data_IF_271105401004
#
_entry.id   IF_271105401004
#
_cell.length_a   1.000
_cell.length_b   1.000
_cell.length_c   1.000
_cell.angle_alpha   90.00
_cell.angle_beta   90.00
_cell.angle_gamma   90.00
#
_symmetry.space_group_name_H-M   'P 1'
#
loop_
_entity.id
_entity.type
_entity.pdbx_description
1 polymer ?
#
# COMPACT_ATOMS: atom_id res chain seq x y z
N UNK A 1 -10.07 -51.74 -12.68
CA UNK A 1 -9.00 -51.85 -13.52
C UNK A 1 -9.09 -51.19 -14.96
N UNK A 2 -8.72 -49.97 -14.97
CA UNK A 2 -8.47 -49.06 -16.18
C UNK A 2 -7.89 -48.10 -15.88
N UNK A 3 -6.59 -47.75 -15.99
CA UNK A 3 -5.62 -46.44 -15.95
C UNK A 3 -6.27 -45.47 -16.47
N UNK A 4 -6.50 -44.25 -16.30
CA UNK A 4 -5.71 -43.13 -17.45
C UNK A 4 -4.99 -42.15 -16.68
N UNK A 5 -3.71 -41.91 -16.78
CA UNK A 5 -3.17 -40.50 -16.30
C UNK A 5 -3.74 -39.43 -17.27
N UNK A 6 -3.44 -38.31 -15.85
CA UNK A 6 -3.51 -36.82 -16.48
C UNK A 6 -2.36 -36.88 -17.41
N UNK A 7 -2.15 -35.44 -18.61
CA UNK A 7 -1.00 -35.38 -19.24
C UNK A 7 -0.75 -33.83 -18.73
N UNK A 8 0.55 -34.73 -18.32
CA UNK A 8 1.81 -33.98 -17.62
C UNK A 8 2.55 -33.46 -18.98
N UNK A 9 3.02 -32.57 -19.15
CA UNK A 9 3.17 -32.34 -20.91
C UNK A 9 3.41 -31.26 -21.67
N UNK A 10 3.65 -30.31 -20.84
CA UNK A 10 4.17 -28.98 -21.32
C UNK A 10 5.20 -27.71 -20.15
N UNK A 11 6.03 -28.17 -19.68
CA UNK A 11 6.50 -26.93 -19.05
C UNK A 11 7.69 -26.57 -20.13
N UNK A 12 6.56 -25.26 -20.91
CA UNK A 12 7.65 -24.73 -22.26
C UNK A 12 8.00 -23.42 -21.20
N UNK A 13 9.55 -23.22 -21.17
CA UNK A 13 9.66 -21.76 -20.54
C UNK A 13 8.98 -20.44 -20.93
N UNK A 14 8.08 -20.10 -20.51
CA UNK A 14 7.69 -18.45 -20.67
C UNK A 14 9.03 -17.82 -20.93
N UNK A 15 9.08 -17.47 -22.12
CA UNK A 15 10.12 -16.67 -22.49
C UNK A 15 10.23 -15.25 -22.09
N UNK A 16 11.09 -14.82 -21.31
CA UNK A 16 11.17 -13.90 -20.46
C UNK A 16 10.60 -12.11 -21.62
N UNK A 17 11.07 -12.63 -22.67
CA UNK A 17 11.00 -11.52 -23.69
C UNK A 17 9.17 -11.35 -23.74
N UNK A 18 8.27 -12.12 -23.29
CA UNK A 18 6.73 -11.63 -23.87
C UNK A 18 6.44 -11.07 -22.78
N UNK A 19 7.05 -10.83 -21.52
CA UNK A 19 6.64 -9.76 -20.16
C UNK A 19 7.15 -8.41 -20.71
N UNK A 20 8.35 -8.40 -21.12
CA UNK A 20 8.97 -6.87 -21.87
C UNK A 20 7.69 -6.25 -22.70
N UNK A 21 7.35 -7.26 -23.99
CA UNK A 21 6.62 -6.84 -24.65
C UNK A 21 5.22 -6.57 -24.49
N UNK A 22 4.75 -7.17 -22.80
CA UNK A 22 3.36 -7.14 -22.57
C UNK A 22 3.23 -5.74 -22.07
N UNK A 23 4.34 -5.39 -20.79
CA UNK A 23 4.14 -3.75 -20.13
C UNK A 23 4.69 -2.47 -21.74
N UNK A 24 5.26 -3.00 -22.89
CA UNK A 24 5.49 -2.47 -24.04
C UNK A 24 4.18 -1.57 -24.56
N UNK A 25 3.32 -2.74 -24.44
CA UNK A 25 1.87 -2.28 -25.53
C UNK A 25 0.56 -2.08 -25.05
N UNK A 26 0.89 -1.59 -23.28
CA UNK A 26 -0.31 -1.54 -22.45
C UNK A 26 -1.34 0.22 -23.11
N UNK A 27 -1.87 0.16 -23.58
CA UNK A 27 -2.72 1.27 -24.76
C UNK A 27 -3.37 1.90 -23.78
N UNK A 28 -3.71 3.50 -24.32
CA UNK A 28 -4.00 4.74 -23.01
C UNK A 28 -5.38 4.93 -22.96
N UNK A 29 -6.39 3.60 -22.91
CA UNK A 29 -7.30 4.38 -23.00
C UNK A 29 -8.44 4.83 -21.52
N UNK A 30 -7.53 4.97 -20.00
CA UNK A 30 -8.68 5.27 -18.81
C UNK A 30 -7.49 5.96 -17.84
N UNK A 31 -7.79 7.55 -17.80
CA UNK A 31 -6.84 8.59 -17.24
C UNK A 31 -7.72 8.26 -15.97
N UNK A 32 -7.61 7.96 -14.72
CA UNK A 32 -8.44 8.29 -13.71
C UNK A 32 -6.78 7.91 -12.91
N UNK A 33 -6.19 9.22 -12.40
CA UNK A 33 -4.83 8.82 -11.29
C UNK A 33 -5.87 9.11 -9.92
N UNK A 34 -5.94 8.28 -9.77
CA UNK A 34 -6.32 7.98 -8.02
C UNK A 34 -5.70 7.07 -7.04
N UNK A 35 -5.41 7.72 -6.02
CA UNK A 35 -3.45 6.82 -5.79
C UNK A 35 -4.81 6.52 -4.06
N UNK A 36 -5.16 5.23 -4.22
CA UNK A 36 -6.06 4.64 -3.17
C UNK A 36 -5.95 3.61 -2.92
N UNK A 37 -5.20 3.09 -1.40
CA UNK A 37 -5.36 1.96 -1.09
C UNK A 37 -3.77 1.28 -1.17
N UNK A 38 -2.73 1.10 -0.20
CA UNK A 38 -2.06 0.05 0.49
C UNK A 38 -0.21 0.20 0.04
N UNK A 39 -0.32 0.13 -1.59
CA UNK A 39 0.47 0.27 -2.27
C UNK A 39 0.74 1.50 -3.11
N UNK A 40 1.77 2.23 -2.80
CA UNK A 40 2.12 3.51 -3.56
C UNK A 40 2.59 2.90 -5.43
N UNK A 41 1.35 2.28 -6.10
CA UNK A 41 1.65 1.83 -7.40
C UNK A 41 0.55 2.91 -8.66
N UNK A 42 1.22 3.40 -8.47
CA UNK A 42 0.47 4.31 -9.44
C UNK A 42 1.28 5.29 -10.89
N UNK A 43 2.58 4.04 -10.54
CA UNK A 43 3.80 4.65 -11.50
C UNK A 43 4.27 3.71 -12.45
N UNK A 44 3.39 2.62 -12.21
CA UNK A 44 3.97 1.22 -14.04
C UNK A 44 3.51 1.65 -15.07
N UNK A 45 2.18 2.83 -15.04
CA UNK A 45 1.93 3.78 -16.50
C UNK A 45 2.85 4.73 -16.87
N UNK A 46 3.24 5.61 -16.03
CA UNK A 46 4.33 6.78 -16.46
C UNK A 46 5.77 5.85 -16.64
N UNK A 47 5.84 4.82 -16.10
CA UNK A 47 7.25 4.59 -17.33
C UNK A 47 6.68 3.76 -17.92
N UNK A 48 5.57 3.12 -18.35
CA UNK A 48 5.32 2.66 -20.20
C UNK A 48 4.40 3.97 -20.61
N UNK A 49 4.54 4.85 -20.53
CA UNK A 49 4.11 6.34 -21.01
C UNK A 49 5.72 7.44 -21.29
N UNK A 50 6.55 6.56 -21.36
CA UNK A 50 7.93 7.45 -21.91
C UNK A 50 7.46 7.35 -23.44
N UNK A 51 6.90 8.73 -23.82
CA UNK A 51 7.15 9.19 -24.72
C UNK A 51 8.31 9.72 -24.76
N UNK A 52 9.62 8.52 -25.01
CA UNK A 52 10.65 9.25 -25.42
C UNK A 52 10.41 10.11 -27.24
N UNK A 53 11.15 11.40 -27.29
CA UNK A 53 10.93 11.63 -28.08
C UNK A 53 10.53 11.28 -29.34
N UNK A 54 9.32 11.17 -30.41
CA UNK A 54 9.88 10.30 -31.61
C UNK A 54 10.89 10.61 -32.32
N UNK A 55 11.95 11.95 -32.10
CA UNK A 55 13.23 12.17 -32.79
C UNK A 55 13.39 11.00 -32.78
N UNK A 56 14.25 10.09 -34.41
CA UNK A 56 15.07 9.26 -33.89
C UNK A 56 16.15 9.91 -32.78
N UNK A 57 16.49 8.80 -32.19
CA UNK A 57 17.90 9.23 -31.38
C UNK A 57 19.02 8.99 -32.79
N UNK A 58 19.45 10.17 -32.89
CA UNK A 58 20.50 10.55 -33.80
C UNK A 58 21.56 8.94 -33.63
N UNK A 59 21.79 8.25 -34.99
CA UNK A 59 22.72 7.32 -35.18
C UNK A 59 24.03 7.73 -34.47
N UNK A 60 24.36 8.85 -34.12
CA UNK A 60 25.76 9.10 -33.74
C UNK A 60 25.44 9.29 -31.97
N UNK A 61 24.79 8.60 -31.22
CA UNK A 61 24.82 7.96 -30.09
C UNK A 61 26.06 7.72 -29.86
N UNK A 62 27.47 8.45 -29.45
CA UNK A 62 28.78 7.93 -28.50
C UNK A 62 28.25 7.06 -28.20
N UNK A 63 29.50 6.16 -27.14
CA UNK A 63 29.81 4.72 -26.29
C UNK A 63 28.90 5.14 -24.96
N UNK A 64 28.38 6.40 -25.04
CA UNK A 64 27.85 7.02 -23.37
C UNK A 64 26.43 6.51 -22.82
N UNK A 65 26.63 5.89 -22.07
CA UNK A 65 24.78 5.31 -21.19
C UNK A 65 24.49 6.51 -20.45
N UNK A 66 23.20 6.54 -20.85
CA UNK A 66 22.38 7.49 -20.49
C UNK A 66 21.86 7.60 -18.71
N UNK A 67 22.42 8.62 -18.14
CA UNK A 67 22.72 8.82 -16.68
C UNK A 67 21.47 9.34 -15.93
N UNK A 68 20.97 8.49 -15.06
CA UNK A 68 19.57 8.38 -14.47
C UNK A 68 19.90 8.71 -13.01
N UNK A 69 18.90 9.77 -12.18
CA UNK A 69 19.00 9.69 -10.83
C UNK A 69 17.69 9.08 -10.71
N UNK A 70 16.93 8.59 -9.92
CA UNK A 70 15.84 7.90 -9.21
C UNK A 70 15.75 8.10 -7.75
N UNK A 71 14.74 8.83 -7.82
CA UNK A 71 13.95 8.76 -6.05
C UNK A 71 13.33 7.21 -5.53
N UNK A 72 13.48 7.18 -5.09
CA UNK A 72 13.46 5.86 -4.14
C UNK A 72 12.16 5.92 -3.72
N UNK A 73 11.36 4.48 -3.92
CA UNK A 73 9.83 4.10 -3.60
C UNK A 73 9.63 2.75 -4.25
N UNK A 74 8.53 2.17 -4.14
CA UNK A 74 8.23 0.80 -4.92
C UNK A 74 8.63 1.38 -6.26
N UNK A 75 7.69 2.02 -7.01
CA UNK A 75 8.39 2.67 -7.95
C UNK A 75 9.14 3.27 -8.73
N UNK A 76 10.29 3.78 -8.10
CA UNK A 76 11.77 4.11 -8.26
C UNK A 76 12.24 2.61 -8.69
N UNK A 77 12.17 1.96 -7.40
CA UNK A 77 13.06 1.03 -7.59
C UNK A 77 12.39 -0.03 -8.72
N UNK A 78 11.44 -0.11 -8.98
CA UNK A 78 10.75 -1.13 -10.03
C UNK A 78 11.53 -0.28 -10.95
N UNK A 79 11.50 1.18 -11.79
CA UNK A 79 12.07 1.31 -12.89
C UNK A 79 13.82 1.70 -12.40
N UNK A 80 14.55 1.19 -11.54
CA UNK A 80 15.57 1.39 -11.19
C UNK A 80 16.06 -0.10 -11.85
N UNK A 81 15.15 -1.59 -11.94
CA UNK A 81 15.17 -2.71 -12.11
C UNK A 81 15.36 -2.44 -13.61
N UNK A 82 14.23 -2.19 -13.76
CA UNK A 82 13.97 -2.40 -15.56
C UNK A 82 15.04 -1.87 -16.50
N UNK A 83 15.46 -0.70 -15.88
CA UNK A 83 16.30 0.17 -16.96
C UNK A 83 17.70 -0.38 -16.24
N UNK A 84 17.95 -0.51 -15.11
CA UNK A 84 19.20 -1.53 -15.18
C UNK A 84 19.60 -3.37 -15.94
N UNK A 85 18.46 -3.38 -16.11
CA UNK A 85 18.30 -4.71 -17.14
C UNK A 85 17.75 -4.58 -18.20
N UNK A 86 18.20 -3.36 -19.12
CA UNK A 86 17.59 -2.89 -20.20
C UNK A 86 19.03 -3.84 -20.85
N UNK A 87 18.63 -4.28 -21.98
CA UNK A 87 19.37 -5.50 -23.19
C UNK A 87 20.79 -4.79 -23.23
N UNK A 88 20.42 -4.43 -23.84
CA UNK A 88 21.61 -2.88 -24.72
C UNK A 88 22.26 -2.05 -24.00
N UNK A 89 21.93 -2.32 -22.28
CA UNK A 89 22.63 -2.09 -21.45
C UNK A 89 22.94 0.17 -21.67
N UNK A 90 21.66 0.80 -22.01
CA UNK A 90 21.76 1.72 -21.96
C UNK A 90 22.04 2.68 -21.41
N UNK A 91 21.74 2.61 -20.14
CA UNK A 91 21.31 3.47 -19.04
C UNK A 91 22.35 3.37 -17.51
N UNK A 92 22.78 4.35 -17.30
CA UNK A 92 23.55 4.48 -15.84
C UNK A 92 22.04 4.99 -15.09
N UNK A 93 22.07 3.88 -13.82
CA UNK A 93 20.83 4.45 -12.79
C UNK A 93 21.58 4.54 -11.34
N UNK A 94 21.83 5.90 -11.32
CA UNK A 94 21.79 6.16 -9.61
C UNK A 94 20.65 6.61 -8.70
N UNK A 95 20.29 5.87 -7.51
CA UNK A 95 19.38 5.59 -6.67
C UNK A 95 19.59 6.81 -5.90
N UNK A 96 18.58 8.04 -5.33
CA UNK A 96 18.85 9.03 -4.13
C UNK A 96 17.65 8.43 -3.30
N UNK A 97 18.09 8.17 -2.06
CA UNK A 97 17.12 7.50 -0.95
C UNK A 97 17.56 8.51 -0.11
N UNK A 98 16.71 9.81 0.36
CA UNK A 98 16.57 10.61 2.23
C UNK A 98 16.91 10.34 2.95
N UNK A 99 16.47 8.67 3.51
CA UNK A 99 17.08 7.90 4.29
C UNK A 99 18.02 6.74 4.29
N UNK A 100 18.39 6.36 5.91
CA UNK A 100 19.69 5.82 5.94
C UNK A 100 19.50 3.97 5.32
N UNK A 101 18.21 4.07 4.97
CA UNK A 101 17.28 2.62 4.16
C UNK A 101 16.74 2.81 3.38
N UNK A 102 16.39 1.92 2.48
CA UNK A 102 15.34 2.15 1.75
C UNK A 102 14.09 2.51 1.98
N UNK A 103 13.09 3.49 1.56
CA UNK A 103 12.23 4.54 2.55
C UNK A 103 11.09 3.18 2.42
N UNK A 104 11.08 2.49 1.48
CA UNK A 104 9.44 1.79 1.92
C UNK A 104 9.62 0.21 3.19
N UNK A 105 11.81 0.20 3.88
CA UNK A 105 11.89 -0.67 4.67
C UNK A 105 12.45 0.40 5.85
N UNK A 106 12.50 0.94 5.71
CA UNK A 106 12.99 2.44 6.56
C UNK A 106 12.78 1.89 7.89
N UNK A 107 10.96 2.05 8.10
CA UNK A 107 10.63 1.85 9.29
C UNK A 107 10.41 0.50 9.46
N UNK A 108 10.81 -0.31 8.92
CA UNK A 108 10.43 -1.94 9.21
C UNK A 108 11.97 -2.55 10.10
N UNK A 109 11.46 -3.09 11.30
CA UNK A 109 12.60 -4.15 11.82
C UNK A 109 12.08 -5.51 12.14
N UNK A 110 13.35 -6.01 12.75
CA UNK A 110 12.85 -7.36 12.90
C UNK A 110 12.88 -7.53 14.46
N UNK A 111 12.36 -9.15 14.80
CA UNK A 111 12.26 -9.34 16.44
C UNK A 111 12.86 -10.54 16.50
N UNK A 112 13.76 -10.91 17.53
CA UNK A 112 14.32 -12.45 17.86
C UNK A 112 12.93 -12.99 18.06
N UNK A 113 12.89 -14.50 17.73
CA UNK A 113 12.08 -15.26 18.04
C UNK A 113 12.85 -16.60 18.59
N UNK A 114 11.91 -16.88 19.55
CA UNK A 114 12.57 -18.09 19.75
C UNK A 114 11.32 -19.67 19.58
N UNK A 115 11.42 -20.75 19.11
CA UNK A 115 10.72 -22.07 18.66
C UNK A 115 11.16 -22.94 19.30
N UNK A 116 10.57 -23.78 19.65
CA UNK A 116 10.42 -25.47 20.27
C UNK A 116 10.53 -26.20 19.40
N UNK A 117 11.51 -26.95 18.65
CA UNK A 117 10.97 -28.10 17.60
C UNK A 117 10.37 -29.02 18.36
N UNK A 118 9.92 -30.32 17.41
CA UNK A 118 9.40 -31.53 18.16
C UNK A 118 10.31 -32.51 19.02
N UNK A 119 11.66 -32.43 18.60
CA UNK A 119 12.82 -32.65 20.25
C UNK A 119 12.97 -31.85 21.01
N UNK A 120 11.89 -30.69 21.34
CA UNK A 120 11.80 -30.44 22.23
C UNK A 120 13.32 -28.99 22.67
N UNK A 121 13.95 -29.31 21.28
CA UNK A 121 14.91 -27.81 21.86
C UNK A 121 14.90 -26.72 21.06
N UNK A 122 14.99 -25.66 21.75
CA UNK A 122 15.09 -24.29 21.36
C UNK A 122 15.99 -23.62 20.70
N UNK A 123 14.99 -23.31 19.32
CA UNK A 123 15.55 -22.73 17.81
C UNK A 123 15.16 -21.31 18.30
N UNK A 124 16.64 -20.42 17.36
CA UNK A 124 16.36 -19.27 17.83
C UNK A 124 16.10 -18.81 16.27
N UNK A 125 15.04 -18.36 15.73
CA UNK A 125 14.64 -17.19 14.33
C UNK A 125 14.50 -15.83 14.99
N UNK A 126 14.17 -15.34 13.82
CA UNK A 126 13.72 -13.93 13.81
C UNK A 126 12.53 -13.92 12.83
N UNK A 127 11.29 -12.86 13.10
CA UNK A 127 10.24 -12.40 12.35
C UNK A 127 10.63 -10.73 12.08
N UNK A 128 10.38 -10.63 10.41
CA UNK A 128 10.27 -9.53 9.98
C UNK A 128 8.97 -8.69 9.88
N UNK A 129 9.13 -7.19 10.61
CA UNK A 129 8.04 -6.79 10.73
C UNK A 129 8.08 -5.45 9.44
N UNK A 130 6.91 -5.77 9.00
CA UNK A 130 7.12 -4.35 7.97
C UNK A 130 6.03 -3.19 8.70
N UNK A 131 6.68 -2.50 8.42
CA UNK A 131 6.48 -1.11 9.49
C UNK A 131 5.65 0.40 7.60
N UNK A 132 4.42 0.55 7.85
CA UNK A 132 3.04 0.02 8.04
C UNK A 132 3.42 -1.54 7.40
N UNK A 133 2.36 -2.61 8.14
CA UNK A 133 1.86 -3.70 7.56
C UNK A 133 1.40 -3.54 6.01
N UNK A 134 2.47 -4.50 5.00
CA UNK A 134 2.30 -4.48 3.90
C UNK A 134 1.90 -6.18 3.34
N UNK A 135 0.49 -6.02 2.97
CA UNK A 135 -0.31 -7.20 2.51
C UNK A 135 -0.97 -6.99 0.78
N UNK A 136 -1.05 -8.07 0.07
CA UNK A 136 -1.56 -7.94 -1.31
C UNK A 136 -2.62 -8.89 -1.60
N UNK A 137 -3.05 -9.20 -2.33
CA UNK A 137 -3.94 -10.16 -2.93
C UNK A 137 -3.95 -9.79 -4.65
N UNK A 138 -4.21 -11.37 -5.20
CA UNK A 138 -3.56 -11.50 -6.89
C UNK A 138 -4.24 -10.69 -7.61
N UNK A 139 -6.16 -10.40 -7.45
CA UNK A 139 -6.69 -10.09 -8.61
C UNK A 139 -6.90 -8.36 -7.93
N UNK A 140 -6.55 -7.82 -7.37
CA UNK A 140 -6.16 -6.67 -7.26
C UNK A 140 -5.01 -5.63 -7.87
N UNK A 141 -3.71 -6.75 -7.07
CA UNK A 141 -2.15 -6.02 -7.31
C UNK A 141 -1.63 -6.90 -8.54
N UNK A 142 -2.56 -7.24 -9.48
CA UNK A 142 -2.13 -8.75 -10.60
C UNK A 142 -0.56 -7.81 -11.21
N UNK A 143 -0.03 -6.71 -11.47
CA UNK A 143 1.20 -6.44 -12.00
C UNK A 143 1.86 -6.59 -10.64
N UNK A 144 2.11 -5.97 -9.65
CA UNK A 144 2.74 -6.37 -8.45
C UNK A 144 2.87 -7.86 -7.88
N UNK A 145 2.23 -8.96 -7.84
CA UNK A 145 2.36 -10.15 -7.54
C UNK A 145 2.99 -10.86 -9.26
N UNK A 146 2.72 -10.34 -10.17
CA UNK A 146 4.10 -10.77 -11.58
C UNK A 146 5.10 -10.76 -11.00
N UNK A 147 5.08 -8.57 -10.52
CA UNK A 147 6.68 -8.85 -10.35
C UNK A 147 7.19 -9.77 -9.17
N UNK A 148 6.47 -9.95 -8.28
CA UNK A 148 7.27 -10.56 -6.94
C UNK A 148 7.52 -12.09 -7.51
N UNK A 149 6.60 -12.94 -8.24
CA UNK A 149 6.49 -13.90 -9.13
C UNK A 149 8.09 -13.67 -9.76
N UNK A 150 8.39 -13.16 -10.14
CA UNK A 150 10.08 -12.53 -11.50
C UNK A 150 10.81 -12.63 -10.93
N UNK A 151 10.58 -12.01 -9.10
CA UNK A 151 11.44 -11.67 -8.78
C UNK A 151 11.83 -12.93 -7.70
N UNK A 152 11.12 -14.11 -7.91
CA UNK A 152 11.19 -15.24 -7.04
C UNK A 152 11.05 -14.93 -5.37
N UNK A 153 10.05 -14.11 -4.91
CA UNK A 153 9.76 -13.78 -3.46
C UNK A 153 9.00 -14.66 -3.29
N UNK A 154 8.96 -15.41 -1.92
CA UNK A 154 7.87 -16.24 -1.50
C UNK A 154 6.40 -15.51 -0.66
N UNK A 155 5.52 -16.41 -0.89
CA UNK A 155 4.37 -15.34 0.17
C UNK A 155 4.28 -16.36 1.17
N UNK A 156 3.73 -15.72 2.48
CA UNK A 156 2.98 -16.36 3.66
C UNK A 156 1.80 -15.57 3.78
N UNK A 157 0.33 -16.10 4.17
CA UNK A 157 -0.68 -16.38 3.92
C UNK A 157 -0.80 -14.87 5.39
N UNK A 158 -1.57 -14.13 4.99
CA UNK A 158 -1.75 -12.97 6.36
C UNK A 158 -3.24 -12.94 6.73
N UNK A 159 -3.38 -13.58 7.77
CA UNK A 159 -5.11 -13.34 8.42
C UNK A 159 -5.30 -11.93 8.66
N UNK A 160 -6.74 -11.70 8.12
CA UNK A 160 -7.21 -10.45 8.10
C UNK A 160 -8.74 -10.66 8.15
N UNK A 161 -8.52 -11.08 9.51
CA UNK A 161 -10.45 -10.94 10.24
C UNK A 161 -10.34 -9.78 11.08
N UNK A 162 -11.51 -9.23 10.52
CA UNK A 162 -12.32 -7.63 11.72
C UNK A 162 -12.72 -8.06 12.77
N UNK A 163 -12.36 -7.31 13.53
CA UNK A 163 -13.17 -6.83 14.72
C UNK A 163 -13.28 -5.17 14.50
N UNK A 164 -14.66 -4.60 15.44
CA UNK A 164 -14.76 -3.58 14.79
C UNK A 164 -15.50 -3.15 16.36
N UNK A 165 -15.05 -1.99 17.41
CA UNK A 165 -14.85 -1.65 18.28
C UNK A 165 -15.52 -0.58 18.78
N UNK A 166 -15.94 0.02 19.72
CA UNK A 166 -16.50 1.68 19.68
C UNK A 166 -15.38 1.59 21.17
N UNK A 167 -14.76 3.17 21.36
CA UNK A 167 -13.81 3.43 22.38
C UNK A 167 -14.37 4.34 23.48
N UNK A 168 -14.81 4.25 24.68
CA UNK A 168 -16.07 5.08 25.37
C UNK A 168 -15.33 6.73 25.46
N UNK A 169 -15.97 7.41 25.79
CA UNK A 169 -15.61 8.88 26.32
C UNK A 169 -14.68 8.51 26.83
N UNK A 170 -13.30 9.29 27.72
CA UNK A 170 -12.53 8.99 29.00
C UNK A 170 -13.26 9.80 30.22
N UNK A 171 -13.37 9.40 31.15
CA UNK A 171 -14.13 9.50 32.45
C UNK A 171 -13.10 10.00 33.52
N UNK A 172 -13.29 11.07 33.81
CA UNK A 172 -12.37 11.74 34.98
C UNK A 172 -11.64 10.69 36.29
N UNK A 173 -11.05 10.57 36.29
CA UNK A 173 -10.56 9.78 37.38
C UNK A 173 -10.47 8.23 37.15
N UNK A 174 -10.46 7.92 35.98
CA UNK A 174 -10.47 6.22 35.91
C UNK A 174 -9.49 6.12 34.83
N UNK A 175 -8.26 4.80 34.76
CA UNK A 175 -8.08 4.29 33.71
C UNK A 175 -8.64 4.63 31.96
N UNK A 176 -7.50 4.75 31.19
CA UNK A 176 -8.02 5.07 29.97
C UNK A 176 -9.24 4.29 29.35
N UNK A 177 -9.94 4.64 29.12
CA UNK A 177 -11.03 3.30 28.35
C UNK A 177 -10.54 2.33 27.78
N UNK A 178 -11.03 1.19 27.79
CA UNK A 178 -10.24 -0.10 26.40
C UNK A 178 -11.69 0.57 25.88
N UNK A 179 -11.28 -0.48 24.72
CA UNK A 179 -12.28 -0.47 23.70
C UNK A 179 -12.73 -1.70 23.72
N UNK A 180 -14.44 -1.60 23.09
CA UNK A 180 -15.27 -2.70 23.53
C UNK A 180 -15.96 -2.79 22.46
N UNK A 181 -15.61 -4.10 21.97
CA UNK A 181 -16.49 -4.84 20.59
C UNK A 181 -17.77 -5.21 20.20
N UNK A 182 -18.28 -4.39 19.42
CA UNK A 182 -19.84 -4.26 19.28
C UNK A 182 -20.07 -5.25 17.57
N UNK A 183 -19.01 -6.01 16.81
CA UNK A 183 -19.27 -6.57 15.69
C UNK A 183 -18.01 -6.94 15.49
N UNK A 184 -17.75 -7.92 15.18
CA UNK A 184 -16.64 -8.96 14.74
C UNK A 184 -16.99 -9.90 13.94
N UNK A 185 -16.22 -10.24 12.40
CA UNK A 185 -16.14 -11.27 11.75
C UNK A 185 -15.70 -12.28 12.25
N UNK A 186 -16.53 -13.31 12.73
CA UNK A 186 -16.42 -14.59 13.24
C UNK A 186 -15.33 -15.46 12.26
N UNK A 187 -14.37 -16.01 12.69
CA UNK A 187 -13.58 -17.04 11.81
C UNK A 187 -14.12 -18.09 11.70
N UNK A 188 -15.21 -18.52 11.77
CA UNK A 188 -15.81 -19.70 11.14
C UNK A 188 -15.33 -19.90 9.69
N UNK A 189 -13.54 -20.07 9.78
CA UNK A 189 -13.36 -20.82 8.43
C UNK A 189 -14.21 -22.16 7.88
N UNK A 190 -15.22 -21.98 6.84
CA UNK A 190 -16.10 -23.14 5.89
C UNK A 190 -15.17 -23.24 4.64
N UNK A 191 -13.69 -24.16 5.28
CA UNK A 191 -12.74 -24.09 4.03
C UNK A 191 -13.27 -24.47 2.83
N UNK A 192 -14.44 -25.57 3.38
CA UNK A 192 -15.18 -26.14 2.19
C UNK A 192 -15.63 -25.29 1.07
N UNK A 193 -16.23 -24.40 1.60
CA UNK A 193 -17.31 -23.48 0.79
C UNK A 193 -16.62 -22.28 0.78
N UNK A 194 -15.21 -21.91 0.90
CA UNK A 194 -14.43 -20.75 0.64
C UNK A 194 -14.96 -19.33 0.93
N UNK A 195 -15.31 -19.21 2.09
CA UNK A 195 -16.03 -18.11 2.36
C UNK A 195 -15.82 -17.58 3.69
N UNK A 196 -15.30 -16.43 3.83
CA UNK A 196 -15.51 -16.24 5.66
C UNK A 196 -16.63 -15.32 5.66
N UNK A 197 -17.40 -15.56 6.70
CA UNK A 197 -19.02 -15.10 6.86
C UNK A 197 -18.55 -13.95 8.06
N UNK A 198 -19.64 -12.71 8.16
CA UNK A 198 -19.51 -12.30 8.80
C UNK A 198 -20.70 -12.52 10.11
N UNK A 199 -20.61 -13.44 10.92
CA UNK A 199 -21.44 -13.68 12.09
C UNK A 199 -21.58 -12.89 13.06
N UNK A 200 -22.44 -12.67 13.03
CA UNK A 200 -22.41 -11.50 14.72
C UNK A 200 -21.81 -12.54 15.76
N UNK A 201 -20.69 -11.93 16.16
CA UNK A 201 -20.33 -12.01 17.91
C UNK A 201 -21.33 -11.97 19.00
N UNK A 202 -21.98 -13.31 19.33
CA UNK A 202 -22.82 -13.00 20.70
C UNK A 202 -22.45 -12.49 21.64
N UNK A 203 -21.39 -12.24 22.09
CA UNK A 203 -20.69 -11.25 23.02
C UNK A 203 -20.47 -9.95 22.84
N UNK A 204 -20.66 -9.98 21.78
CA UNK A 204 -20.69 -8.12 20.97
C UNK A 204 -21.65 -7.65 21.57
N UNK A 205 -21.79 -6.36 22.26
CA UNK A 205 -23.44 -5.84 22.95
C UNK A 205 -24.01 -4.88 21.48
N UNK A 206 -23.88 -5.36 20.23
CA UNK A 206 -24.83 -4.73 19.44
C UNK A 206 -26.45 -5.67 20.35
N UNK A 207 -27.75 -5.25 19.75
CA UNK A 207 -28.72 -5.38 19.66
C UNK A 207 -28.96 -6.48 18.37
N UNK A 208 -29.31 -7.68 18.47
CA UNK A 208 -29.17 -8.76 17.92
C UNK A 208 -29.61 -8.09 16.46
N UNK A 209 -30.90 -7.52 16.62
CA UNK A 209 -31.00 -6.78 15.47
C UNK A 209 -30.42 -5.74 14.24
N UNK A 210 -29.51 -4.41 15.31
CA UNK A 210 -28.41 -4.51 14.50
C UNK A 210 -27.36 -5.06 13.68
N UNK A 211 -26.90 -6.20 14.56
CA UNK A 211 -25.40 -6.72 13.93
C UNK A 211 -26.71 -7.61 12.74
N UNK A 212 -27.97 -8.27 12.73
CA UNK A 212 -28.57 -8.52 11.56
C UNK A 212 -28.84 -7.52 10.45
N UNK A 213 -28.79 -6.28 10.67
CA UNK A 213 -28.76 -5.57 9.65
C UNK A 213 -27.44 -5.06 8.88
N UNK A 214 -26.24 -5.31 9.84
CA UNK A 214 -24.95 -5.27 9.44
C UNK A 214 -25.00 -6.34 8.46
N UNK A 215 -24.97 -7.90 9.33
CA UNK A 215 -24.82 -8.82 8.42
C UNK A 215 -25.43 -8.55 7.36
N UNK A 216 -26.33 -8.58 6.85
CA UNK A 216 -27.51 -8.51 5.69
C UNK A 216 -26.95 -7.44 4.01
N UNK A 217 -26.79 -6.04 4.73
CA UNK A 217 -25.94 -5.35 4.14
C UNK A 217 -24.91 -5.84 3.64
N UNK A 218 -24.09 -6.29 4.27
CA UNK A 218 -22.52 -7.45 3.99
C UNK A 218 -22.98 -8.32 2.95
N UNK A 219 -24.13 -9.28 3.05
CA UNK A 219 -24.20 -10.01 2.05
C UNK A 219 -24.76 -9.42 0.86
N UNK A 220 -25.98 -8.31 0.81
CA UNK A 220 -26.54 -7.78 -0.32
C UNK A 220 -25.31 -7.01 -0.91
N UNK A 221 -23.65 -6.34 -0.16
CA UNK A 221 -23.00 -5.94 -1.35
C UNK A 221 -22.02 -6.52 -1.51
N UNK A 222 -21.98 -8.21 -0.92
CA UNK A 222 -20.89 -9.01 -1.26
C UNK A 222 -21.51 -9.88 -3.26
N UNK A 223 -23.36 -9.73 -2.95
CA UNK A 223 -23.63 -9.96 -4.15
C UNK A 223 -23.59 -9.17 -4.96
N UNK A 224 -23.61 -7.74 -4.92
CA UNK A 224 -23.38 -6.78 -5.67
C UNK A 224 -22.36 -6.80 -6.28
N UNK A 225 -21.04 -6.60 -5.56
CA UNK A 225 -20.06 -6.60 -5.53
C UNK A 225 -19.41 -7.73 -6.95
N UNK A 226 -20.07 -9.24 -6.10
CA UNK A 226 -19.94 -10.27 -7.59
C UNK A 226 -20.41 -10.01 -8.81
N UNK A 227 -21.64 -9.28 -8.67
CA UNK A 227 -22.60 -9.29 -10.24
C UNK A 227 -21.72 -7.88 -10.80
N UNK A 228 -21.48 -7.29 -10.15
CA UNK A 228 -20.72 -6.00 -11.42
C UNK A 228 -19.31 -6.60 -11.95
N UNK A 229 -18.33 -7.03 -10.85
CA UNK A 229 -17.29 -7.62 -11.43
C UNK A 229 -17.23 -8.79 -12.51
N UNK A 230 -18.05 -9.53 -12.25
CA UNK A 230 -18.27 -10.70 -13.47
C UNK A 230 -18.89 -10.07 -14.57
N UNK A 231 -19.91 -9.30 -14.19
CA UNK A 231 -20.85 -8.18 -15.45
C UNK A 231 -19.80 -7.38 -16.15
N UNK A 232 -18.64 -7.17 -15.99
CA UNK A 232 -18.09 -5.98 -16.10
C UNK A 232 -18.89 -4.66 -16.00
N UNK A 233 -19.79 -4.27 -15.40
CA UNK A 233 -20.21 -3.23 -14.96
C UNK A 233 -19.84 -1.88 -14.12
N UNK A 234 -18.74 -1.80 -14.02
CA UNK A 234 -18.01 -1.06 -12.65
C UNK A 234 -18.08 0.44 -13.21
N UNK A 235 -17.87 0.14 -14.70
CA UNK A 235 -18.39 1.65 -15.50
C UNK A 235 -19.36 2.33 -15.10
N UNK A 236 -20.54 1.65 -14.71
CA UNK A 236 -21.70 2.11 -14.32
C UNK A 236 -21.81 2.96 -12.76
N UNK A 237 -20.89 2.63 -12.50
CA UNK A 237 -20.20 3.69 -11.48
C UNK A 237 -19.23 4.79 -11.41
N UNK A 238 -18.75 4.90 -12.35
CA UNK A 238 -18.38 6.13 -12.91
C UNK A 238 -18.80 7.44 -12.81
N UNK A 239 -18.15 8.38 -11.99
CA UNK A 239 -18.72 9.74 -11.68
C UNK A 239 -19.19 9.75 -10.20
N UNK A 240 -19.69 8.14 -9.65
CA UNK A 240 -20.55 8.42 -8.79
C UNK A 240 -19.47 8.99 -7.33
N UNK A 241 -19.73 9.50 -6.09
CA UNK A 241 -19.41 8.95 -4.72
C UNK A 241 -19.42 8.25 -3.93
N UNK A 242 -18.18 7.48 -3.08
CA UNK A 242 -19.20 6.33 -2.37
C UNK A 242 -20.43 6.45 -1.08
N UNK A 243 -20.69 7.94 -1.02
CA UNK A 243 -22.04 8.30 -0.56
C UNK A 243 -22.81 7.80 -1.32
N UNK A 244 -22.62 8.99 -2.31
CA UNK A 244 -24.32 8.63 -3.10
C UNK A 244 -24.32 6.94 -3.82
N UNK A 245 -23.21 5.95 -4.09
CA UNK A 245 -23.38 4.96 -4.05
C UNK A 245 -24.40 4.27 -3.00
N UNK A 246 -23.66 4.16 -1.61
CA UNK A 246 -24.64 3.80 -0.91
C UNK A 246 -25.96 3.99 -0.33
N UNK A 247 -26.39 5.11 -0.69
CA UNK A 247 -27.11 6.05 -0.35
C UNK A 247 -28.60 5.65 -1.40
N UNK A 248 -28.18 5.48 -2.58
CA UNK A 248 -28.86 4.97 -4.23
C UNK A 248 -28.71 3.03 -3.56
N UNK A 249 -28.40 2.63 -3.33
CA UNK A 249 -28.27 1.63 -3.01
C UNK A 249 -28.85 1.13 -1.86
N UNK A 250 -29.97 1.92 -1.30
CA UNK A 250 -30.47 1.96 0.43
C UNK A 250 -29.42 0.92 1.10
N UNK A 251 -28.44 1.20 1.34
CA UNK A 251 -27.55 0.49 2.75
C UNK A 251 -28.24 0.94 4.06
N UNK A 252 -28.43 0.34 4.91
CA UNK A 252 -28.58 0.86 5.85
C UNK A 252 -27.17 1.92 6.83
N UNK A 253 -27.82 3.00 7.17
CA UNK A 253 -27.11 3.52 8.51
C UNK A 253 -25.95 2.91 9.27
N UNK A 254 -26.78 2.04 10.13
CA UNK A 254 -25.98 0.92 10.50
C UNK A 254 -24.53 0.31 10.39
N UNK A 255 -25.15 -0.08 8.90
CA UNK A 255 -23.74 -0.73 8.00
C UNK A 255 -22.93 0.36 7.63
N UNK A 256 -23.54 1.28 7.05
CA UNK A 256 -22.21 2.08 6.55
C UNK A 256 -21.82 2.48 7.76
N UNK A 257 -22.03 3.64 8.98
CA UNK A 257 -21.13 3.90 10.00
C UNK A 257 -20.81 2.80 10.90
N UNK A 258 -21.21 1.68 11.08
CA UNK A 258 -20.90 0.73 12.11
C UNK A 258 -19.29 0.08 11.57
N UNK A 259 -19.65 0.00 10.47
CA UNK A 259 -18.94 -1.27 9.43
C UNK A 259 -18.38 -0.80 8.55
N UNK A 260 -18.71 -0.48 7.22
CA UNK A 260 -18.25 -0.18 5.97
C UNK A 260 -17.30 0.99 6.20
N UNK A 261 -17.64 2.09 6.12
CA UNK A 261 -16.68 3.24 6.37
C UNK A 261 -15.58 2.93 7.41
N UNK A 262 -15.57 2.58 8.52
CA UNK A 262 -14.82 2.59 9.27
C UNK A 262 -13.60 1.34 8.87
N UNK A 263 -13.81 0.25 8.22
CA UNK A 263 -13.15 -0.49 7.28
C UNK A 263 -12.61 0.29 5.98
N UNK A 264 -13.33 0.62 5.25
CA UNK A 264 -12.34 1.41 3.82
C UNK A 264 -12.07 2.72 4.55
N UNK A 265 -11.80 3.20 5.78
CA UNK A 265 -11.23 4.29 5.66
C UNK A 265 -9.96 4.03 6.87
N UNK A 266 -9.89 2.92 7.26
CA UNK A 266 -9.04 2.52 8.25
C UNK A 266 -8.19 1.87 6.62
N UNK A 267 -8.59 1.65 6.01
CA UNK A 267 -7.82 0.80 4.74
C UNK A 267 -7.29 1.45 3.78
N UNK A 268 -7.88 2.89 3.88
CA UNK A 268 -7.54 4.21 2.69
C UNK A 268 -6.28 4.73 3.75
N UNK A 269 -6.86 4.86 4.88
CA UNK A 269 -6.17 5.66 6.23
C UNK A 269 -6.28 7.11 5.64
N UNK A 270 -7.43 7.74 6.34
CA UNK A 270 -8.04 8.67 5.12
C UNK A 270 -9.46 8.94 6.52
N UNK A 271 -9.97 10.25 6.49
CA UNK A 271 -10.95 10.57 7.32
C UNK A 271 -12.59 9.42 6.51
N UNK A 272 -13.38 9.84 7.66
CA UNK A 272 -14.38 9.85 6.86
C UNK A 272 -14.93 10.45 5.88
N UNK A 273 -14.62 11.51 5.97
CA UNK A 273 -15.66 12.88 4.72
C UNK A 273 -14.87 12.50 4.06
N UNK A 274 -13.31 12.62 3.68
CA UNK A 274 -13.07 11.86 2.32
C UNK A 274 -13.03 10.50 1.96
N UNK A 275 -13.38 9.49 2.56
CA UNK A 275 -13.56 8.31 2.19
C UNK A 275 -14.88 8.17 1.86
N UNK A 276 -15.54 9.17 1.88
CA UNK A 276 -17.38 9.67 1.40
C UNK A 276 -17.00 9.70 -0.24
N UNK A 277 -16.37 10.77 -0.37
CA UNK A 277 -15.69 11.53 -1.59
C UNK A 277 -15.24 10.67 -2.27
N UNK A 278 -14.80 9.51 -2.06
CA UNK A 278 -13.96 8.58 -3.23
C UNK A 278 -14.78 8.12 -4.12
N UNK A 279 -14.18 8.25 -4.96
CA UNK A 279 -15.05 7.36 -6.58
C UNK A 279 -15.68 6.05 -6.19
N UNK A 280 -16.88 5.93 -6.70
CA UNK A 280 -17.51 4.47 -5.60
C UNK A 280 -16.57 3.30 -6.80
N UNK A 281 -16.90 3.40 -7.95
CA UNK A 281 -15.81 2.89 -8.81
C UNK A 281 -14.68 1.92 -8.39
N UNK A 282 -13.91 2.73 -7.87
CA UNK A 282 -12.60 2.34 -7.40
C UNK A 282 -12.35 1.38 -5.92
N UNK A 283 -13.30 2.32 -5.17
CA UNK A 283 -13.67 1.10 -3.83
C UNK A 283 -14.71 0.09 -3.82
N UNK A 284 -15.17 0.01 -4.71
CA UNK A 284 -16.34 -1.05 -4.92
C UNK A 284 -15.60 -1.91 -6.06
N UNK A 285 -14.65 -1.68 -6.62
CA UNK A 285 -13.83 -2.31 -7.50
C UNK A 285 -12.82 -3.58 -6.38
N UNK A 286 -12.34 -2.62 -5.42
CA UNK A 286 -11.22 -3.18 -4.26
C UNK A 286 -12.02 -4.06 -3.51
N UNK A 287 -12.87 -3.47 -2.70
CA UNK A 287 -13.78 -4.38 -1.98
C UNK A 287 -14.46 -5.30 -2.43
N UNK A 288 -14.64 -5.56 -4.08
CA UNK A 288 -15.45 -6.48 -4.61
C UNK A 288 -14.19 -7.87 -4.65
N UNK A 289 -12.86 -7.38 -5.40
CA UNK A 289 -11.68 -8.49 -5.36
C UNK A 289 -11.32 -9.03 -4.37
N UNK A 290 -11.53 -8.34 -3.04
CA UNK A 290 -11.01 -8.40 -1.92
C UNK A 290 -11.89 -9.91 -1.11
N UNK A 291 -13.14 -9.66 -1.68
CA UNK A 291 -14.77 -10.60 -0.95
C UNK A 291 -14.72 -11.77 -1.74
N UNK A 292 -14.27 -11.65 -3.34
CA UNK A 292 -14.31 -12.93 -4.29
C UNK A 292 -13.50 -14.14 -3.48
N UNK A 293 -13.01 -14.20 -2.02
CA UNK A 293 -11.88 -15.28 -1.86
C UNK A 293 -10.19 -14.82 -2.50
N UNK A 294 -9.90 -14.12 -2.77
CA UNK A 294 -8.32 -13.94 -2.52
C UNK A 294 -7.96 -13.94 -1.18
N UNK A 295 -7.04 -15.28 -1.16
CA UNK A 295 -6.20 -15.11 0.05
C UNK A 295 -5.11 -13.74 0.06
N UNK A 296 -5.21 -13.12 1.11
CA UNK A 296 -4.19 -11.72 1.11
C UNK A 296 -3.20 -12.60 2.12
N UNK A 297 -1.82 -12.04 1.25
CA UNK A 297 -0.52 -12.70 1.45
C UNK A 297 0.32 -11.89 1.99
N UNK A 298 1.41 -12.05 2.48
CA UNK A 298 2.74 -11.26 2.72
C UNK A 298 3.92 -11.60 1.87
N UNK A 299 4.25 -10.73 1.86
CA UNK A 299 6.04 -11.47 1.07
C UNK A 299 6.55 -11.66 2.40
N UNK A 300 6.86 -12.95 2.44
CA UNK A 300 7.84 -13.74 3.26
C UNK A 300 8.80 -13.35 4.00
N UNK A 301 9.85 -13.08 3.10
CA UNK A 301 11.09 -12.41 3.25
C UNK A 301 11.13 -10.19 3.48
N UNK A 302 9.81 -10.07 3.95
CA UNK A 302 9.54 -8.76 4.61
C UNK A 302 9.92 -7.66 2.74
N UNK A 303 9.91 -6.62 3.04
CA UNK A 303 9.84 -5.45 1.93
C UNK A 303 11.33 -5.49 1.81
N UNK A 304 12.49 -5.29 2.96
CA UNK A 304 14.00 -5.22 2.94
C UNK A 304 14.13 -6.31 1.31
N UNK A 305 13.43 -7.62 1.46
CA UNK A 305 14.22 -8.64 0.09
C UNK A 305 13.29 -8.05 -1.16
N UNK A 306 12.64 -7.26 -0.86
CA UNK A 306 11.67 -6.76 -2.36
C UNK A 306 12.74 -5.54 -3.15
N UNK A 307 13.21 -5.04 -1.97
CA UNK A 307 14.48 -3.66 -2.59
C UNK A 307 15.50 -4.15 -2.88
N UNK A 308 15.54 -5.14 -2.10
CA UNK A 308 17.18 -5.67 -2.55
C UNK A 308 17.11 -6.19 -3.95
N UNK A 309 16.07 -7.20 -4.36
CA UNK A 309 16.07 -7.61 -5.58
C UNK A 309 15.77 -6.47 -6.56
N UNK A 310 14.91 -5.85 -6.29
CA UNK A 310 14.54 -4.88 -7.31
C UNK A 310 16.42 -3.81 -7.63
N UNK A 311 17.28 -3.64 -6.68
CA UNK A 311 18.46 -3.48 -7.05
C UNK A 311 19.62 -3.80 -6.84
N UNK A 312 19.81 -5.16 -6.93
CA UNK A 312 21.08 -6.10 -7.54
C UNK A 312 21.67 -5.57 -8.45
N UNK A 313 21.21 -5.03 -9.57
CA UNK A 313 22.05 -4.80 -10.43
C UNK A 313 22.35 -2.83 -10.69
N UNK A 314 21.85 -2.10 -9.43
CA UNK A 314 21.98 -0.78 -9.50
C UNK A 314 23.39 -0.37 -8.55
N UNK A 315 24.45 -0.14 -9.27
CA UNK A 315 25.79 0.08 -9.03
C UNK A 315 25.94 0.96 -7.91
N UNK A 316 24.88 2.29 -8.09
CA UNK A 316 25.16 3.24 -7.67
C UNK A 316 24.19 3.63 -6.22
N UNK A 317 23.77 3.73 -5.20
CA UNK A 317 22.75 4.44 -4.12
C UNK A 317 23.67 4.99 -3.26
N UNK A 318 22.85 5.72 -2.74
CA UNK A 318 23.30 7.22 -2.25
C UNK A 318 21.72 7.16 -1.24
N UNK A 319 22.29 6.71 -0.19
CA UNK A 319 21.56 6.56 1.46
C UNK A 319 21.52 7.95 1.95
N UNK A 320 20.33 8.44 2.88
CA UNK A 320 20.82 9.49 3.98
C UNK A 320 21.19 11.11 2.89
N UNK A 321 21.08 10.66 2.14
CA UNK A 321 20.86 11.61 0.61
C UNK A 321 19.59 12.44 0.07
N UNK A 322 18.80 13.58 0.76
CA UNK A 322 17.69 14.00 0.67
C UNK A 322 17.94 14.65 -0.79
N UNK A 323 17.28 14.72 -1.97
CA UNK A 323 17.29 15.56 -2.78
C UNK A 323 16.21 16.82 -2.80
N UNK A 324 17.22 17.87 -2.35
CA UNK A 324 16.34 19.23 -2.34
C UNK A 324 16.01 20.40 -3.36
N UNK A 325 17.20 20.17 -4.49
CA UNK A 325 16.76 20.58 -5.47
C UNK A 325 16.96 20.03 -6.94
N UNK A 326 16.24 20.58 -8.01
CA UNK A 326 15.94 19.22 -9.41
C UNK A 326 16.17 20.78 -10.29
N UNK A 327 16.72 21.04 -11.24
CA UNK A 327 17.17 21.72 -12.22
C UNK A 327 17.98 21.36 -13.39
N UNK A 328 16.78 21.82 -14.64
CA UNK A 328 17.09 21.78 -15.97
C UNK A 328 18.21 22.88 -16.39
N UNK A 329 19.52 22.21 -16.91
CA UNK A 329 20.68 22.83 -17.15
C UNK A 329 21.15 22.71 -18.69
N UNK A 330 21.73 24.05 -19.47
CA UNK A 330 21.76 23.62 -20.81
C UNK A 330 23.38 22.96 -20.36
N UNK A 331 23.68 21.54 -20.61
CA UNK A 331 24.77 21.49 -20.80
C UNK A 331 25.49 21.31 -22.59
N UNK A 332 27.05 20.90 -22.70
CA UNK A 332 27.82 21.07 -23.88
C UNK A 332 27.05 20.52 -25.21
N UNK A 333 26.40 19.00 -25.42
CA UNK A 333 25.86 18.41 -26.51
C UNK A 333 24.33 18.54 -26.40
N UNK A 334 23.36 18.40 -25.01
CA UNK A 334 22.45 18.51 -24.57
C UNK A 334 21.84 18.99 -23.13
N UNK A 335 20.70 19.66 -23.35
CA UNK A 335 19.88 19.60 -21.97
C UNK A 335 20.46 18.63 -20.78
N UNK A 336 20.61 18.96 -19.41
CA UNK A 336 20.42 18.21 -18.48
C UNK A 336 20.10 18.16 -17.28
N UNK A 337 19.92 17.57 -16.12
CA UNK A 337 19.40 17.94 -14.97
C UNK A 337 20.76 17.71 -13.76
N UNK A 338 20.48 19.17 -13.47
CA UNK A 338 21.71 19.49 -11.81
C UNK A 338 20.60 18.82 -10.91
N UNK A 339 21.09 18.01 -9.94
CA UNK A 339 20.27 17.08 -8.70
C UNK A 339 21.60 17.25 -7.61
N UNK A 340 20.86 18.22 -6.78
CA UNK A 340 21.56 18.75 -5.45
C UNK A 340 20.41 18.30 -4.15
N UNK A 341 21.73 17.45 -3.23
CA UNK A 341 21.27 16.76 -2.54
C UNK A 341 21.35 17.68 -0.89
N UNK A 342 21.03 17.16 0.22
CA UNK A 342 21.00 17.96 1.36
C UNK A 342 22.97 17.92 1.97
N UNK A 343 23.23 17.10 1.58
CA UNK A 343 24.52 16.57 1.93
C UNK A 343 25.48 18.10 1.11
N UNK A 344 24.87 18.64 0.26
CA UNK A 344 25.79 19.78 -0.72
C UNK A 344 26.00 18.79 -1.82
N UNK A 345 25.91 18.04 -2.23
CA UNK A 345 26.66 17.06 -3.13
C UNK A 345 25.51 17.91 -4.55
N UNK A 346 26.40 17.46 -5.55
CA UNK A 346 25.32 18.25 -6.58
C UNK A 346 25.88 17.46 -8.00
N UNK A 347 25.00 16.86 -8.51
CA UNK A 347 25.50 16.20 -9.63
C UNK A 347 24.83 16.28 -10.86
N UNK A 348 25.71 16.14 -12.47
CA UNK A 348 24.50 16.35 -13.27
C UNK A 348 23.96 14.84 -13.86
N UNK A 349 22.71 15.00 -14.74
CA UNK A 349 21.77 13.89 -15.25
C UNK A 349 21.58 13.71 -16.24
N UNK A 350 21.58 12.79 -17.31
CA UNK A 350 20.69 13.35 -18.41
C UNK A 350 19.10 13.24 -18.75
N UNK A 351 18.70 13.06 -17.49
CA UNK A 351 16.96 12.45 -17.28
C UNK A 351 17.11 12.31 -15.86
N UNK A 352 15.99 12.62 -15.09
CA UNK A 352 15.51 12.25 -13.69
C UNK A 352 14.37 11.27 -13.32
N UNK A 353 14.23 10.15 -12.59
CA UNK A 353 12.59 9.97 -12.31
C UNK A 353 12.21 10.29 -11.45
N UNK A 354 11.28 10.88 -11.23
CA UNK A 354 10.78 11.13 -10.05
C UNK A 354 9.43 10.15 -9.32
N UNK A 355 10.22 9.32 -8.10
CA UNK A 355 9.42 8.33 -7.68
C UNK A 355 9.13 9.10 -6.04
N UNK A 356 8.90 9.84 -5.74
CA UNK A 356 8.43 10.62 -4.74
C UNK A 356 6.59 11.21 -4.81
N UNK A 357 6.19 11.32 -3.84
CA UNK A 357 5.42 12.04 -4.13
C UNK A 357 5.13 13.85 -4.97
N UNK A 358 4.14 14.40 -5.38
CA UNK A 358 3.62 14.99 -6.22
C UNK A 358 4.23 16.73 -5.51
N UNK A 359 3.86 17.06 -4.31
CA UNK A 359 4.39 17.80 -3.31
C UNK A 359 5.54 17.76 -3.09
N UNK A 360 6.35 17.08 -2.88
CA UNK A 360 8.01 16.98 -2.58
C UNK A 360 9.09 17.13 -3.86
N UNK A 361 8.20 16.13 -5.21
CA UNK A 361 9.07 16.91 -6.20
C UNK A 361 8.46 18.06 -6.87
N UNK A 362 7.18 19.12 -6.60
CA UNK A 362 7.34 19.99 -6.40
C UNK A 362 8.04 21.38 -5.84
N UNK A 363 8.56 20.79 -4.30
CA UNK A 363 9.26 21.96 -4.12
C UNK A 363 10.57 21.75 -4.62
N UNK A 364 11.45 20.66 -5.00
CA UNK A 364 12.50 19.81 -5.55
C UNK A 364 12.65 20.86 -6.57
N UNK A 365 11.76 20.69 -7.62
CA UNK A 365 11.59 21.53 -8.71
C UNK A 365 11.40 23.32 -8.72
N UNK A 366 10.79 23.68 -7.23
CA UNK A 366 10.74 24.91 -7.45
C UNK A 366 11.69 25.27 -6.36
N UNK A 367 12.63 25.01 -5.68
CA UNK A 367 13.95 25.09 -4.88
C UNK A 367 15.31 25.52 -6.24
N UNK A 368 15.54 26.93 -5.09
CA UNK A 368 16.71 27.31 -5.76
C UNK A 368 17.75 26.68 -5.01
N UNK A 369 19.00 25.87 -6.38
CA UNK A 369 20.34 25.16 -5.59
C UNK A 369 21.31 25.92 -5.05
N UNK A 370 21.64 25.85 -4.40
CA UNK A 370 23.07 26.81 -3.28
C UNK A 370 24.02 27.03 -4.18
N UNK A 371 24.32 26.81 -5.51
CA UNK A 371 25.18 27.40 -6.61
C UNK A 371 24.85 27.56 -7.83
N UNK A 372 24.62 28.94 -7.99
CA UNK A 372 24.19 29.22 -9.36
C UNK A 372 24.95 28.68 -10.67
N UNK A 373 23.46 27.85 -11.11
CA UNK A 373 23.51 27.30 -12.13
C UNK A 373 23.44 28.35 -13.76
N UNK A 374 24.49 29.23 -13.95
CA UNK A 374 24.49 29.98 -15.41
C UNK A 374 23.18 29.67 -16.43
N UNK A 375 23.19 28.42 -16.64
CA UNK A 375 22.45 27.95 -17.74
C UNK A 375 20.88 27.40 -17.38
N UNK A 376 20.64 27.77 -16.10
CA UNK A 376 19.05 27.02 -15.52
C UNK A 376 17.74 26.95 -16.16
N UNK A 377 17.41 26.30 -16.86
CA UNK A 377 16.05 26.63 -17.70
C UNK A 377 14.92 26.72 -16.68
N UNK A 378 13.72 27.35 -16.89
CA UNK A 378 12.86 27.63 -15.42
C UNK A 378 11.71 26.77 -16.20
N UNK A 379 11.19 26.24 -14.95
CA UNK A 379 10.42 25.07 -14.69
C UNK A 379 9.07 25.60 -15.12
N UNK A 380 8.15 24.85 -16.47
CA UNK A 380 7.15 25.41 -16.52
C UNK A 380 5.81 25.73 -15.41
N UNK A 381 5.02 26.55 -15.20
CA UNK A 381 4.15 27.18 -14.00
C UNK A 381 2.98 26.21 -13.95
N UNK A 382 2.52 25.73 -15.40
CA UNK A 382 1.71 24.73 -15.48
C UNK A 382 1.72 23.20 -14.36
N UNK A 383 2.86 22.82 -14.95
CA UNK A 383 3.61 21.42 -14.57
C UNK A 383 3.82 21.44 -12.54
N UNK A 384 3.85 22.98 -12.25
CA UNK A 384 4.12 23.14 -10.96
C UNK A 384 2.41 23.25 -10.19
N UNK A 385 1.73 23.79 -10.77
CA UNK A 385 0.12 23.87 -10.57
C UNK A 385 -0.48 22.44 -10.78
N UNK A 386 -0.06 21.36 -11.40
CA UNK A 386 -0.51 20.27 -11.84
C UNK A 386 -0.17 19.42 -10.20
N UNK A 387 0.99 19.38 -9.95
CA UNK A 387 1.96 19.08 -8.94
C UNK A 387 1.45 19.52 -7.85
N UNK A 388 0.71 20.89 -7.25
CA UNK A 388 0.38 21.34 -6.57
C UNK A 388 -1.14 21.18 -6.23
N UNK A 389 -1.68 20.00 -7.04
CA UNK A 389 -3.21 20.32 -6.84
C UNK A 389 -3.48 18.64 -6.08
N UNK A 390 -2.56 18.18 -5.80
CA UNK A 390 -2.97 16.95 -4.74
C UNK A 390 -3.17 17.16 -3.62
N UNK A 391 -3.96 16.45 -2.97
CA UNK A 391 -4.44 16.66 -1.38
C UNK A 391 -3.37 15.70 -0.70
N UNK A 392 -3.00 15.87 0.67
CA UNK A 392 -2.74 14.83 1.26
C UNK A 392 -3.18 14.22 2.57
N UNK A 393 -3.49 13.67 3.27
CA UNK A 393 -3.49 13.36 4.68
C UNK A 393 -2.30 12.63 5.58
N UNK A 394 -1.97 12.89 6.64
CA UNK A 394 -1.27 12.66 7.37
C UNK A 394 -1.37 11.58 8.34
N UNK A 395 -0.76 10.61 8.17
CA UNK A 395 -1.17 9.17 9.18
C UNK A 395 0.00 8.72 9.74
N UNK A 396 -0.06 8.27 10.72
CA UNK A 396 0.48 7.88 11.63
C UNK A 396 0.42 6.17 12.28
N UNK A 397 1.86 5.61 12.02
CA UNK A 397 1.89 4.31 12.59
C UNK A 397 2.61 3.85 13.62
N UNK A 398 2.65 3.40 14.35
CA UNK A 398 3.35 2.72 15.66
C UNK A 398 3.43 1.54 16.18
N UNK A 399 4.15 0.83 16.16
CA UNK A 399 4.48 -0.37 16.58
C UNK A 399 4.75 -0.60 18.19
N UNK A 400 4.06 -1.19 18.86
CA UNK A 400 4.32 -1.19 20.18
C UNK A 400 3.43 -3.00 20.94
N UNK A 401 3.66 -2.91 22.32
CA UNK A 401 3.27 -3.94 23.04
C UNK A 401 2.38 -4.17 23.81
N UNK A 402 1.92 -2.67 24.03
CA UNK A 402 0.69 -2.66 25.28
C UNK A 402 -0.95 -3.10 24.35
N UNK A 403 -1.00 -3.91 25.10
CA UNK A 403 -2.49 -4.64 24.79
C UNK A 403 -4.13 -3.82 25.02
N UNK A 404 -3.94 -2.38 25.40
CA UNK A 404 -4.81 -1.52 25.29
C UNK A 404 -5.65 -1.00 24.45
N UNK A 405 -4.76 -1.02 23.30
CA UNK A 405 -5.58 -0.74 22.17
C UNK A 405 -6.12 -1.88 21.32
N UNK A 406 -6.50 -3.29 22.03
CA UNK A 406 -7.50 -4.57 21.61
C UNK A 406 -8.44 -4.12 22.93
N UNK A 407 -8.84 -5.00 22.15
CA UNK A 407 -10.76 -5.15 22.88
C UNK A 407 -10.46 -5.71 24.06
N UNK A 408 -11.63 -4.51 25.16
CA UNK A 408 -11.23 -5.30 26.95
C UNK A 408 -10.75 -7.07 27.15
N UNK A 409 -11.94 -7.67 26.22
CA UNK A 409 -12.08 -9.37 26.18
C UNK A 409 -11.16 -9.71 24.96
N UNK A 410 -10.34 -10.24 25.50
CA UNK A 410 -9.37 -11.35 24.60
C UNK A 410 -9.98 -11.98 23.66
N UNK A 411 -11.01 -12.68 24.03
CA UNK A 411 -12.06 -13.85 23.19
C UNK A 411 -12.55 -12.68 21.81
N UNK A 412 -12.36 -11.12 22.17
CA UNK A 412 -13.17 -10.65 20.83
C UNK A 412 -11.91 -10.43 19.72
N UNK A 413 -10.49 -10.62 20.19
CA UNK A 413 -9.47 -10.05 19.35
C UNK A 413 -9.45 -10.41 18.36
N UNK A 414 -9.52 -9.73 16.86
CA UNK A 414 -9.18 -9.97 15.97
C UNK A 414 -7.74 -9.83 15.16
N UNK A 415 -7.70 -10.27 13.99
CA UNK A 415 -6.21 -9.97 13.64
C UNK A 415 -5.98 -8.31 13.38
N UNK A 416 -7.29 -7.79 13.01
CA UNK A 416 -7.43 -6.10 12.82
C UNK A 416 -8.52 -5.82 13.71
N UNK A 417 -8.10 -5.03 14.41
CA UNK A 417 -9.39 -4.24 15.25
C UNK A 417 -9.32 -2.68 14.96
N UNK A 418 -10.29 -2.33 14.12
CA UNK A 418 -10.93 -0.88 13.37
C UNK A 418 -11.84 -0.33 14.69
N UNK A 419 -10.98 0.48 15.62
CA UNK A 419 -11.95 1.31 16.60
C UNK A 419 -12.43 2.73 16.12
N UNK A 420 -13.69 2.87 16.46
CA UNK A 420 -14.42 4.35 16.33
C UNK A 420 -14.75 5.04 17.58
N UNK A 421 -14.35 6.08 17.60
CA UNK A 421 -14.66 6.80 18.68
C UNK A 421 -16.26 6.93 19.21
N UNK A 422 -16.36 7.04 20.65
CA UNK A 422 -17.69 7.20 20.55
C UNK A 422 -18.83 8.27 19.87
N UNK A 423 -19.73 7.97 19.81
CA UNK A 423 -20.70 9.08 18.90
C UNK A 423 -20.56 10.18 20.53
N UNK A 424 -20.32 11.64 19.62
CA UNK A 424 -20.43 13.05 20.57
C UNK A 424 -19.05 13.34 20.88
N UNK A 425 -17.89 12.38 20.73
CA UNK A 425 -16.74 12.47 21.46
C UNK A 425 -16.15 13.69 20.21
N UNK A 426 -15.42 14.64 21.18
CA UNK A 426 -14.55 16.01 20.49
C UNK A 426 -13.50 15.64 20.51
N UNK A 427 -12.57 16.02 19.51
CA UNK A 427 -11.02 16.43 19.95
C UNK A 427 -10.55 16.24 21.35
N UNK A 428 -11.05 16.87 21.75
CA UNK A 428 -10.21 17.19 23.11
C UNK A 428 -10.44 16.17 23.89
N UNK A 429 -11.64 15.03 23.94
CA UNK A 429 -12.47 13.52 24.20
C UNK A 429 -11.45 12.44 24.01
N UNK A 430 -10.50 12.38 22.93
CA UNK A 430 -9.45 11.55 22.37
C UNK A 430 -8.10 11.84 22.78
N UNK A 431 -7.45 10.65 22.77
CA UNK A 431 -5.79 10.94 22.81
C UNK A 431 -5.51 11.53 21.49
N UNK A 432 -4.24 12.58 22.27
CA UNK A 432 -3.42 12.75 21.05
C UNK A 432 -3.47 12.30 20.06
N UNK A 433 -3.26 12.59 18.40
CA UNK A 433 -3.06 11.61 17.49
C UNK A 433 -4.19 11.08 17.15
N UNK A 434 -5.20 10.94 18.21
CA UNK A 434 -6.71 10.25 17.43
C UNK A 434 -7.28 10.99 17.25
N UNK A 435 -8.59 10.97 15.83
CA UNK A 435 -9.12 11.81 15.45
C UNK A 435 -11.07 11.76 15.30
N UNK A 436 -11.85 11.88 15.99
CA UNK A 436 -13.06 11.95 16.42
C UNK A 436 -13.98 11.38 14.48
N UNK A 437 -13.03 11.93 13.17
CA UNK A 437 -13.68 11.78 12.29
C UNK A 437 -12.94 10.49 11.86
N UNK A 438 -11.98 10.03 12.39
CA UNK A 438 -11.13 8.94 11.75
C UNK A 438 -10.98 7.65 12.59
N UNK A 439 -11.18 6.09 11.87
CA UNK A 439 -10.92 5.13 12.69
C UNK A 439 -9.76 4.91 13.40
N UNK A 440 -9.59 4.70 14.52
CA UNK A 440 -7.95 4.09 15.22
C UNK A 440 -7.95 2.57 14.56
N UNK A 441 -6.92 2.30 14.09
CA UNK A 441 -7.11 0.65 13.16
C UNK A 441 -5.35 0.03 13.99
N UNK A 442 -5.93 -1.12 15.11
CA UNK A 442 -4.86 -1.78 15.66
C UNK A 442 -4.92 -3.51 14.57
N UNK A 443 -3.78 -3.79 14.19
CA UNK A 443 -3.21 -4.84 13.94
C UNK A 443 -2.39 -5.65 14.71
N UNK A 444 -3.15 -7.01 15.31
CA UNK A 444 -2.30 -7.46 15.65
C UNK A 444 -1.11 -8.33 14.83
N UNK A 445 0.06 -8.16 15.64
CA UNK A 445 1.16 -9.00 14.49
C UNK A 445 1.02 -10.76 14.35
N UNK A 446 0.85 -10.73 15.88
CA UNK A 446 0.99 -12.35 16.25
C UNK A 446 -0.03 -13.63 15.27
N UNK A 447 -1.50 -12.67 14.98
CA UNK A 447 -2.26 -13.31 14.12
C UNK A 447 -2.11 -13.29 12.53
N UNK A 448 -1.43 -11.92 12.63
CA UNK A 448 -1.04 -12.05 11.04
C UNK A 448 0.20 -12.45 10.20
N UNK A 449 0.68 -13.06 11.46
CA UNK A 449 2.44 -13.65 10.95
C UNK A 449 2.54 -14.95 11.81
N UNK A 450 2.35 -15.96 10.57
CA UNK A 450 2.78 -17.26 11.69
C UNK A 450 4.43 -17.58 12.10
N UNK A 451 5.34 -16.35 11.45
CA UNK A 451 6.50 -16.87 12.64
C UNK A 451 6.56 -16.03 14.22
N UNK A 452 5.36 -15.34 14.69
CA UNK A 452 5.16 -14.33 15.72
C UNK A 452 4.23 -15.58 16.69
N UNK A 453 4.10 -16.70 16.19
CA UNK A 453 2.94 -17.59 17.39
C UNK A 453 4.16 -17.83 18.24
N UNK A 454 3.45 -17.89 19.32
CA UNK A 454 3.83 -17.73 20.84
C UNK A 454 4.73 -16.94 21.44
N UNK A 455 5.28 -15.52 20.40
CA UNK A 455 6.16 -14.92 21.01
C UNK A 455 5.09 -13.89 21.59
N UNK A 456 5.80 -12.82 22.59
CA UNK A 456 4.93 -11.63 22.84
C UNK A 456 4.20 -10.98 22.19
N UNK A 457 3.13 -10.69 22.04
CA UNK A 457 1.80 -9.65 21.90
C UNK A 457 2.46 -8.73 21.11
N UNK A 458 2.99 -8.60 19.67
CA UNK A 458 3.27 -7.01 19.20
C UNK A 458 1.95 -6.72 18.39
N UNK A 459 1.77 -5.13 18.29
CA UNK A 459 0.58 -4.45 17.71
C UNK A 459 1.19 -3.67 16.69
N UNK A 460 0.45 -3.20 15.62
CA UNK A 460 0.42 -1.87 15.20
C UNK A 460 -0.49 -1.41 15.21
N UNK A 461 -0.48 -0.09 15.66
CA UNK A 461 -1.65 1.08 15.87
C UNK A 461 -1.32 1.68 14.63
N UNK A 462 -2.54 2.30 14.12
CA UNK A 462 -2.70 3.67 13.45
C UNK A 462 -3.31 4.84 14.07
N UNK A 463 -3.57 5.99 13.29
CA UNK A 463 -3.80 7.22 14.14
C UNK A 463 -4.07 6.74 15.44
N UNK A 464 -2.91 6.71 16.22
CA UNK A 464 -2.79 7.06 18.43
C UNK A 464 -1.54 7.34 18.03
N UNK A 465 -0.95 8.68 18.96
CA UNK A 465 0.11 8.37 19.65
C UNK A 465 0.07 7.32 20.92
N UNK A 466 1.33 6.88 21.23
CA UNK A 466 1.43 6.31 22.44
C UNK A 466 2.40 7.30 24.05
#
# INVERSE_FOLDING_TARGET
MIHLRPPWGMLRSLDSSLWEKEILRWNAKDTGVLQVIGWNVTLLRCVATFHLPNEPLSPELDDHRLSLPILSGLAGLTAAYILTNDPDQRFEVTIYEKHALFGMDFSSFSIPTEDIDAEGKRTKGEARIDVPLRVVFRRYYSSLFKLFEHLNLTFAPADMTLSFSKLPPPTPGTPSPLPTTYFSESCLDVDFLGFRFPIPNPRAHLTVFQASQIAADWYRFRAYARLIYHADHLGTLKGQTLSEFLRTGGYSDVFIHGAFMPAVASTSTCSYETTMRMPADIIVDFMAKRLLNDRVVKVREGVKAVCERLTEKVEVMRFGCGVKSVQCVQGIERKKVAVEDDTGRSETFDYVIFATQADQARRMLSASPTFPLASATAVPAALLRTLGSFVYESTSAVTHTDPTFMPRDRRDWSAINVCVPAQGTTQADVPEGCYPDQPMTTCWMNALMPSLKGQPDVFQVREARL
#
